data_IF_945440287915
#
_entry.id   IF_945440287915
#
_cell.length_a   1.000
_cell.length_b   1.000
_cell.length_c   1.000
_cell.angle_alpha   90.00
_cell.angle_beta   90.00
_cell.angle_gamma   90.00
#
_symmetry.space_group_name_H-M   'P 1'
#
loop_
_entity.id
_entity.type
_entity.pdbx_description
1 polymer ?
#
# COMPACT_ATOMS: atom_id res chain seq x y z
N UNK A 1 85.77 -19.74 50.64
CA UNK A 1 85.35 -20.74 51.38
C UNK A 1 84.78 -21.63 50.56
N UNK A 2 84.94 -22.92 50.26
CA UNK A 2 83.79 -23.58 49.92
C UNK A 2 82.88 -24.42 51.11
N UNK A 3 81.93 -25.22 50.86
CA UNK A 3 81.32 -26.07 50.49
C UNK A 3 80.11 -25.78 49.65
N UNK A 4 79.60 -26.41 48.49
CA UNK A 4 79.55 -27.86 48.34
C UNK A 4 77.77 -28.49 49.22
N UNK A 5 77.08 -28.88 48.71
CA UNK A 5 76.29 -29.75 47.85
C UNK A 5 74.86 -30.55 47.95
N UNK A 6 74.09 -30.97 46.49
CA UNK A 6 73.44 -32.23 46.94
C UNK A 6 72.22 -32.10 46.24
N UNK A 7 72.27 -33.43 44.95
CA UNK A 7 70.71 -33.96 45.00
C UNK A 7 70.84 -35.35 45.08
N UNK A 8 70.08 -36.46 44.47
CA UNK A 8 68.88 -36.07 44.06
C UNK A 8 67.78 -37.58 44.33
N UNK A 9 66.96 -38.04 43.46
CA UNK A 9 65.28 -39.43 43.72
C UNK A 9 64.93 -39.15 42.47
N UNK A 10 64.39 -40.60 42.52
CA UNK A 10 63.42 -41.36 41.57
C UNK A 10 62.85 -42.46 41.98
N UNK A 11 62.49 -43.46 41.16
CA UNK A 11 61.75 -43.21 39.45
C UNK A 11 60.67 -44.32 39.45
N UNK A 12 60.61 -44.19 37.82
CA UNK A 12 59.29 -44.62 37.04
C UNK A 12 58.99 -46.12 37.69
N UNK A 13 57.66 -46.54 37.30
CA UNK A 13 57.44 -48.10 36.95
C UNK A 13 55.59 -48.72 36.99
N UNK A 14 55.23 -48.65 35.50
CA UNK A 14 54.01 -50.08 35.72
C UNK A 14 52.65 -49.89 35.27
N UNK A 15 51.97 -50.11 33.68
CA UNK A 15 52.11 -51.41 33.86
C UNK A 15 51.02 -52.17 34.73
N UNK A 16 49.77 -52.49 33.83
CA UNK A 16 48.80 -53.13 32.62
C UNK A 16 47.57 -53.84 32.25
N UNK A 17 46.71 -53.20 31.94
CA UNK A 17 45.68 -54.20 31.37
C UNK A 17 45.09 -55.42 31.92
N UNK A 18 43.72 -55.36 31.31
CA UNK A 18 42.66 -56.83 31.51
C UNK A 18 41.16 -56.57 32.04
N UNK A 19 39.98 -57.06 31.45
CA UNK A 19 38.65 -57.41 31.36
C UNK A 19 38.21 -58.04 32.66
N UNK A 20 37.10 -58.19 33.00
CA UNK A 20 36.32 -58.78 32.41
C UNK A 20 34.48 -58.66 32.91
N UNK A 21 33.28 -58.25 31.89
CA UNK A 21 31.80 -59.03 32.24
C UNK A 21 30.67 -58.47 33.36
N UNK A 22 29.72 -59.12 32.83
CA UNK A 22 28.32 -59.07 33.40
C UNK A 22 27.03 -58.41 34.03
N UNK A 23 26.38 -57.62 33.72
CA UNK A 23 24.92 -58.40 33.28
C UNK A 23 23.99 -57.66 32.37
N UNK A 24 23.33 -58.92 31.63
CA UNK A 24 21.85 -57.83 30.72
C UNK A 24 20.41 -58.03 31.49
N UNK A 25 19.70 -57.32 31.72
CA UNK A 25 18.03 -57.20 31.62
C UNK A 25 17.43 -56.46 31.00
N UNK A 26 16.40 -57.42 30.43
CA UNK A 26 15.52 -56.49 29.33
C UNK A 26 14.18 -56.66 29.42
N UNK A 27 13.15 -55.35 29.34
CA UNK A 27 11.77 -56.07 29.19
C UNK A 27 11.77 -54.20 28.60
N UNK A 28 10.24 -54.16 28.34
CA UNK A 28 9.40 -54.66 27.23
C UNK A 28 8.50 -53.77 26.11
N UNK A 29 7.80 -53.92 25.48
CA UNK A 29 7.10 -53.28 24.91
C UNK A 29 5.20 -53.90 25.40
N UNK A 30 4.42 -52.64 25.53
CA UNK A 30 3.09 -53.12 25.36
C UNK A 30 2.80 -51.51 24.97
N UNK A 31 1.11 -51.82 24.48
CA UNK A 31 0.77 -50.77 23.22
C UNK A 31 -0.18 -49.71 23.84
N UNK A 32 -0.64 -48.22 22.90
CA UNK A 32 -1.46 -47.74 22.43
C UNK A 32 -2.31 -47.18 23.14
N UNK A 33 -3.33 -45.95 22.57
CA UNK A 33 -3.44 -45.75 21.42
C UNK A 33 -2.86 -44.66 20.99
N UNK A 34 -3.14 -44.32 19.54
CA UNK A 34 -3.17 -43.07 18.90
C UNK A 34 -3.67 -41.59 19.24
N UNK A 35 -2.79 -41.49 19.82
CA UNK A 35 -3.38 -39.49 19.27
C UNK A 35 -2.78 -39.61 17.87
N UNK A 36 -3.32 -39.14 17.39
CA UNK A 36 -3.45 -38.88 15.63
C UNK A 36 -3.37 -37.46 16.18
N UNK A 37 -2.10 -36.71 15.94
CA UNK A 37 -2.17 -35.63 15.94
C UNK A 37 -2.76 -34.87 14.71
N UNK A 38 -4.37 -34.94 14.59
CA UNK A 38 -4.77 -34.29 13.73
C UNK A 38 -4.39 -32.95 12.96
N UNK A 39 -3.61 -33.75 11.79
CA UNK A 39 -3.21 -31.76 11.25
C UNK A 39 -4.08 -31.10 11.49
N UNK A 40 -4.15 -30.05 11.87
CA UNK A 40 -5.21 -29.17 11.86
C UNK A 40 -4.78 -28.75 10.64
N UNK A 41 -6.00 -29.14 9.37
CA UNK A 41 -5.82 -28.66 8.36
C UNK A 41 -5.89 -27.23 8.77
N UNK A 42 -5.10 -26.29 8.23
CA UNK A 42 -5.28 -24.97 7.87
C UNK A 42 -5.93 -24.85 6.58
N UNK A 43 -7.33 -24.43 6.88
CA UNK A 43 -7.71 -24.49 5.65
C UNK A 43 -7.30 -23.00 5.20
N UNK A 44 -6.07 -23.06 4.55
CA UNK A 44 -5.88 -21.66 3.87
C UNK A 44 -6.90 -21.91 2.71
N UNK A 45 -7.00 -20.07 2.13
CA UNK A 45 -7.54 -19.71 1.34
C UNK A 45 -6.80 -19.77 -0.11
N UNK A 46 -7.45 -20.93 -0.64
CA UNK A 46 -7.13 -21.58 -1.99
C UNK A 46 -7.53 -20.80 -3.35
N UNK A 47 -7.11 -19.83 -3.97
CA UNK A 47 -7.47 -19.09 -5.53
C UNK A 47 -8.57 -20.20 -6.41
N UNK A 48 -8.10 -21.60 -6.98
CA UNK A 48 -8.17 -22.61 -7.68
C UNK A 48 -9.71 -23.22 -7.20
N UNK A 49 -9.61 -23.11 -5.77
CA UNK A 49 -11.22 -23.81 -5.34
C UNK A 49 -12.22 -22.72 -5.07
N UNK A 50 -11.46 -21.45 -4.91
CA UNK A 50 -12.10 -20.44 -4.85
C UNK A 50 -13.15 -20.47 -6.45
N UNK A 51 -12.20 -19.82 -6.63
CA UNK A 51 -12.51 -19.64 -8.17
C UNK A 51 -13.67 -20.18 -9.15
N UNK A 52 -13.62 -22.29 -8.69
CA UNK A 52 -13.93 -23.05 -9.56
C UNK A 52 -16.04 -22.79 -8.43
N UNK A 53 -15.73 -23.02 -6.95
CA UNK A 53 -16.71 -23.02 -5.96
C UNK A 53 -18.03 -21.96 -6.24
N UNK A 54 -17.14 -20.71 -6.80
CA UNK A 54 -17.89 -19.23 -7.25
C UNK A 54 -18.39 -19.23 -8.51
N UNK A 55 -17.80 -19.99 -9.77
CA UNK A 55 -17.70 -20.15 -11.30
C UNK A 55 -17.20 -18.71 -11.76
N UNK A 56 -16.57 -18.03 -11.46
CA UNK A 56 -15.83 -16.81 -11.55
C UNK A 56 -14.70 -16.99 -12.09
N UNK A 57 -13.91 -15.97 -12.72
CA UNK A 57 -12.44 -15.84 -13.63
C UNK A 57 -11.80 -15.32 -12.84
N UNK A 58 -10.17 -14.96 -12.68
CA UNK A 58 -9.42 -14.06 -12.29
C UNK A 58 -9.24 -12.88 -13.38
N UNK A 59 -9.33 -11.67 -13.20
CA UNK A 59 -8.25 -10.79 -13.93
C UNK A 59 -7.17 -11.49 -14.34
N UNK A 60 -6.81 -11.01 -15.68
CA UNK A 60 -5.47 -11.30 -16.08
C UNK A 60 -4.26 -10.60 -15.57
N UNK A 61 -3.24 -10.72 -15.64
CA UNK A 61 -2.29 -9.83 -14.53
C UNK A 61 -1.93 -9.02 -15.35
N UNK A 62 -2.16 -9.01 -17.54
CA UNK A 62 -2.11 -7.87 -17.88
C UNK A 62 -2.96 -6.71 -17.63
N UNK A 63 -4.00 -6.64 -16.96
CA UNK A 63 -4.64 -5.66 -16.57
C UNK A 63 -4.37 -4.86 -15.31
N UNK A 64 -3.30 -5.19 -14.91
CA UNK A 64 -2.83 -4.52 -13.41
C UNK A 64 -1.58 -4.03 -13.66
N UNK A 65 -1.45 -2.91 -13.23
CA UNK A 65 0.20 -1.88 -12.86
C UNK A 65 0.81 -2.95 -11.84
N UNK A 66 1.59 -3.85 -11.95
CA UNK A 66 1.83 -5.14 -11.32
C UNK A 66 3.18 -5.43 -12.02
N UNK A 67 4.41 -5.85 -11.42
CA UNK A 67 5.38 -6.48 -12.39
C UNK A 67 4.87 -7.93 -12.48
N UNK A 68 4.85 -8.69 -13.54
CA UNK A 68 5.05 -10.11 -13.87
C UNK A 68 6.06 -11.25 -12.84
N UNK A 69 7.09 -10.53 -12.34
CA UNK A 69 7.66 -10.76 -11.42
C UNK A 69 7.88 -10.16 -10.12
N UNK A 70 7.18 -10.56 -9.18
CA UNK A 70 6.96 -9.46 -7.66
C UNK A 70 8.51 -8.90 -7.56
N UNK A 71 8.79 -7.57 -7.14
CA UNK A 71 9.87 -7.02 -6.81
C UNK A 71 10.32 -7.37 -5.63
N UNK A 72 11.33 -7.88 -5.18
CA UNK A 72 12.23 -8.35 -4.02
C UNK A 72 12.12 -7.16 -3.14
N UNK A 73 12.13 -7.39 -1.88
CA UNK A 73 12.30 -6.67 -0.92
C UNK A 73 13.45 -6.25 -0.24
N UNK A 74 14.45 -5.70 -0.13
CA UNK A 74 15.70 -5.69 0.48
C UNK A 74 15.76 -4.90 1.83
N UNK A 75 14.44 -4.20 2.15
CA UNK A 75 14.50 -3.01 3.05
C UNK A 75 14.74 -3.84 4.60
N UNK A 76 14.87 -3.56 5.63
CA UNK A 76 14.80 -3.26 6.91
C UNK A 76 14.02 -2.41 7.69
N UNK A 77 13.30 -3.19 8.66
CA UNK A 77 12.65 -2.24 9.82
C UNK A 77 14.08 -1.11 10.29
N UNK A 78 13.86 -0.04 10.57
CA UNK A 78 14.70 1.27 10.77
C UNK A 78 14.73 2.22 9.96
N UNK A 79 15.29 1.49 8.26
CA UNK A 79 16.03 2.68 7.71
C UNK A 79 15.25 3.46 7.15
N UNK A 80 15.94 4.30 6.87
CA UNK A 80 14.65 5.96 6.11
C UNK A 80 15.00 6.66 4.47
N UNK A 81 13.54 6.71 4.56
CA UNK A 81 13.68 7.05 2.90
C UNK A 81 12.73 8.80 3.24
N UNK A 82 12.78 8.86 1.91
CA UNK A 82 11.86 9.98 1.40
C UNK A 82 10.72 9.25 0.90
N UNK A 83 9.57 9.63 1.59
CA UNK A 83 7.99 9.19 1.29
C UNK A 83 7.33 10.54 0.70
N UNK A 84 6.20 10.82 0.37
CA UNK A 84 4.83 11.34 -0.06
C UNK A 84 3.92 11.43 1.17
N UNK A 85 3.43 12.44 1.86
CA UNK A 85 2.88 12.38 2.51
C UNK A 85 1.09 11.57 2.22
N UNK A 86 0.44 11.04 2.72
CA UNK A 86 -0.63 10.46 2.42
C UNK A 86 -1.93 11.19 2.69
N UNK A 87 -1.11 12.43 3.29
CA UNK A 87 -2.52 13.59 3.58
C UNK A 87 -2.25 14.31 3.42
N UNK A 88 -1.12 14.97 2.62
CA UNK A 88 -0.52 15.83 2.07
C UNK A 88 0.57 15.61 0.75
N UNK A 89 -0.10 15.33 -0.52
CA UNK A 89 0.66 14.84 -1.45
C UNK A 89 2.20 15.43 -2.05
N UNK A 90 1.66 16.89 -1.98
CA UNK A 90 3.00 17.52 -2.56
C UNK A 90 3.92 17.83 -1.75
N UNK A 91 4.11 17.55 -0.08
CA UNK A 91 5.01 17.51 0.57
C UNK A 91 5.42 16.03 0.84
N UNK A 92 7.01 15.91 0.21
CA UNK A 92 8.24 14.86 0.70
C UNK A 92 8.11 14.89 2.13
N UNK A 93 8.39 14.14 2.71
CA UNK A 93 9.18 14.06 4.26
C UNK A 93 9.43 12.98 4.01
N UNK A 94 10.62 12.90 5.35
CA UNK A 94 11.38 11.95 5.65
C UNK A 94 10.29 10.76 6.54
N UNK A 95 10.67 9.63 6.18
CA UNK A 95 9.92 8.17 6.97
C UNK A 95 10.87 7.13 7.11
N UNK A 96 10.41 6.60 8.34
CA UNK A 96 11.27 5.03 8.47
C UNK A 96 10.06 4.02 8.17
N UNK A 97 11.07 2.75 7.78
CA UNK A 97 10.36 2.17 7.96
C UNK A 97 10.09 0.91 9.42
N UNK A 98 8.76 0.67 9.32
CA UNK A 98 8.58 0.30 10.85
C UNK A 98 7.80 -0.98 10.91
N UNK A 99 7.68 -0.91 9.62
CA UNK A 99 7.06 -2.68 9.42
C UNK A 99 7.53 -3.33 7.92
N UNK A 100 7.48 -4.85 7.39
CA UNK A 100 7.82 -5.13 6.18
C UNK A 100 6.45 -6.85 6.03
N UNK A 101 6.12 -6.46 4.96
CA UNK A 101 4.96 -7.82 4.91
C UNK A 101 5.42 -8.03 2.60
N UNK A 102 5.09 -8.96 2.58
CA UNK A 102 5.60 -9.51 1.23
C UNK A 102 6.90 -8.00 0.59
N UNK A 103 6.15 -7.61 -0.62
CA UNK A 103 6.48 -6.67 -1.48
C UNK A 103 6.29 -5.08 -1.02
N UNK A 104 5.87 -4.87 0.42
CA UNK A 104 4.90 -3.55 0.96
C UNK A 104 5.93 -3.33 2.49
N UNK A 105 6.46 -1.94 2.13
CA UNK A 105 6.64 -0.94 3.67
C UNK A 105 5.84 -0.68 4.45
N UNK A 106 5.67 -0.87 5.80
CA UNK A 106 4.91 -0.11 6.59
C UNK A 106 5.80 1.28 6.97
N UNK A 107 5.29 2.32 6.42
CA UNK A 107 5.94 3.61 6.93
C UNK A 107 4.68 4.43 8.24
N UNK A 108 6.36 5.34 8.93
CA UNK A 108 5.81 6.23 9.87
C UNK A 108 6.88 7.65 9.03
N UNK A 109 5.87 8.64 8.92
CA UNK A 109 6.48 10.09 8.75
C UNK A 109 7.45 10.32 10.43
N UNK A 110 8.61 10.82 9.74
CA UNK A 110 9.40 11.02 11.03
C UNK A 110 8.96 12.28 11.70
N UNK A 111 8.62 12.52 13.35
CA UNK A 111 7.93 13.88 13.89
C UNK A 111 6.24 13.95 13.71
N UNK A 112 5.89 12.41 13.05
CA UNK A 112 4.31 12.42 13.30
C UNK A 112 3.53 11.40 14.24
N UNK A 113 2.60 11.41 14.80
CA UNK A 113 1.92 10.30 15.76
C UNK A 113 2.21 8.96 14.94
N UNK A 114 1.72 7.99 15.56
CA UNK A 114 1.55 6.03 15.70
C UNK A 114 0.49 5.68 14.74
N UNK A 115 -0.55 6.63 14.75
CA UNK A 115 -2.04 6.32 14.19
C UNK A 115 -2.16 6.61 12.34
N UNK A 116 -1.39 6.84 12.37
CA UNK A 116 -1.19 7.47 10.62
C UNK A 116 -0.10 6.81 9.84
N UNK A 117 0.17 5.57 10.00
CA UNK A 117 0.88 4.95 9.64
C UNK A 117 0.48 4.05 7.86
N UNK A 118 1.31 4.14 7.20
CA UNK A 118 0.76 3.90 5.67
C UNK A 118 1.97 2.60 4.63
N UNK A 119 1.23 2.31 4.05
CA UNK A 119 1.93 1.06 3.21
C UNK A 119 2.06 1.86 1.39
N UNK A 120 3.14 0.91 1.47
CA UNK A 120 4.06 1.59 -0.22
C UNK A 120 4.73 -0.01 -0.07
N UNK A 121 4.68 -0.29 -1.70
CA UNK A 121 5.17 -0.91 -2.62
C UNK A 121 6.90 -0.42 -2.56
N UNK A 122 7.83 -1.66 -2.67
CA UNK A 122 9.50 -1.24 -2.80
C UNK A 122 9.03 -0.81 -4.53
N UNK A 123 8.35 -0.47 -5.41
CA UNK A 123 8.07 -0.09 -6.32
C UNK A 123 7.82 0.61 -6.92
N UNK A 124 6.87 1.22 -5.56
CA UNK A 124 6.03 2.67 -5.67
C UNK A 124 6.89 3.96 -5.79
N UNK A 125 6.30 4.88 -6.57
CA UNK A 125 6.57 6.42 -6.69
C UNK A 125 6.29 6.81 -5.97
N UNK A 126 5.51 7.01 -4.94
CA UNK A 126 5.45 7.80 -3.49
C UNK A 126 6.29 7.59 -2.29
N UNK A 127 8.02 6.49 -2.64
CA UNK A 127 8.85 6.33 -2.35
C UNK A 127 10.43 6.78 -2.73
N UNK A 128 11.53 7.43 -2.54
CA UNK A 128 12.48 7.85 -2.88
C UNK A 128 13.70 7.81 -1.64
N UNK A 129 14.99 7.37 -2.46
CA UNK A 129 16.56 7.23 -1.51
C UNK A 129 16.40 8.78 -0.76
N UNK A 130 17.07 8.60 0.21
CA UNK A 130 16.91 10.44 1.32
C UNK A 130 18.71 10.61 -0.02
N UNK A 131 17.96 12.35 -0.08
CA UNK A 131 18.56 13.28 -1.14
C UNK A 131 17.83 13.11 -2.40
N UNK A 132 16.96 12.72 -3.02
CA UNK A 132 15.85 12.55 -4.30
C UNK A 132 15.79 14.13 -4.55
N UNK A 133 14.85 14.36 -3.13
CA UNK A 133 14.02 15.82 -2.85
C UNK A 133 15.01 17.10 -3.42
N UNK A 134 16.67 17.45 -2.40
CA UNK A 134 17.30 18.04 -2.68
C UNK A 134 18.34 18.32 -4.47
N UNK A 135 18.01 16.89 -5.10
CA UNK A 135 18.68 16.78 -6.19
C UNK A 135 17.70 17.20 -7.14
N UNK A 136 16.25 16.96 -6.90
CA UNK A 136 15.08 17.75 -7.69
C UNK A 136 15.07 19.26 -7.66
N UNK A 137 15.86 19.67 -6.49
CA UNK A 137 15.85 21.15 -6.43
C UNK A 137 14.32 21.57 -5.34
N UNK A 138 13.90 20.51 -5.08
CA UNK A 138 12.82 21.07 -3.69
C UNK A 138 13.44 20.48 -2.65
N UNK A 139 12.20 20.67 -1.52
CA UNK A 139 12.69 20.91 0.08
C UNK A 139 11.78 19.97 0.80
N UNK A 140 12.61 19.09 1.49
CA UNK A 140 11.63 17.98 2.65
C UNK A 140 10.95 19.12 3.59
N UNK A 141 9.31 18.74 3.96
CA UNK A 141 8.33 19.26 4.42
C UNK A 141 8.33 18.69 5.37
N UNK A 142 8.09 19.35 6.96
CA UNK A 142 7.12 18.52 7.92
C UNK A 142 6.04 17.80 7.71
N UNK A 143 5.94 16.68 8.20
CA UNK A 143 4.48 16.13 7.79
C UNK A 143 3.69 16.87 8.56
N UNK A 144 2.03 16.57 7.49
CA UNK A 144 0.96 17.11 7.77
C UNK A 144 0.66 17.09 9.39
N UNK A 145 1.11 16.07 10.30
CA UNK A 145 0.70 15.62 11.63
C UNK A 145 1.46 15.60 12.51
N UNK A 146 2.80 16.59 12.19
CA UNK A 146 4.13 16.96 12.93
C UNK A 146 4.04 17.60 14.12
N UNK A 147 4.54 17.34 15.26
CA UNK A 147 3.92 17.03 16.69
C UNK A 147 5.19 18.40 17.33
N UNK A 148 5.78 18.70 16.82
CA UNK A 148 6.57 19.82 16.99
C UNK A 148 6.43 21.27 16.65
N UNK A 149 7.05 22.41 16.79
CA UNK A 149 6.95 23.50 16.11
C UNK A 149 7.38 23.79 14.76
N UNK A 150 6.94 24.12 14.01
CA UNK A 150 7.56 24.26 12.70
C UNK A 150 9.08 24.65 12.88
N UNK A 151 9.37 25.95 13.45
CA UNK A 151 10.55 26.45 13.24
C UNK A 151 11.59 25.55 13.93
N UNK A 152 11.28 24.33 14.61
CA UNK A 152 12.09 23.19 14.83
C UNK A 152 12.44 22.51 13.86
N UNK A 153 11.71 22.41 13.10
CA UNK A 153 11.92 21.20 11.90
C UNK A 153 13.26 20.74 11.39
N UNK A 154 13.94 21.92 10.75
CA UNK A 154 15.57 22.18 10.44
C UNK A 154 16.26 21.71 10.81
N UNK A 155 16.59 21.85 12.55
CA UNK A 155 17.00 21.04 13.77
C UNK A 155 16.64 19.90 13.93
N UNK A 156 15.01 19.37 13.73
CA UNK A 156 14.59 18.25 13.89
C UNK A 156 15.22 16.83 12.67
N UNK A 157 15.29 17.63 11.60
CA UNK A 157 15.47 16.55 10.36
C UNK A 157 17.24 16.12 10.26
N UNK A 158 17.87 17.70 10.71
CA UNK A 158 19.27 17.03 10.46
C UNK A 158 19.85 16.03 11.84
N UNK A 159 19.00 16.26 13.61
CA UNK A 159 19.08 15.28 14.28
C UNK A 159 18.53 14.09 13.56
N UNK A 160 17.46 13.80 13.23
CA UNK A 160 17.00 12.86 12.68
C UNK A 160 17.47 12.10 11.58
N UNK A 161 18.51 12.73 10.76
CA UNK A 161 19.46 12.06 9.75
C UNK A 161 20.50 11.45 10.25
N UNK A 162 20.74 11.90 11.29
CA UNK A 162 22.49 12.26 11.78
C UNK A 162 22.98 10.61 12.70
N UNK A 163 23.49 9.89 12.17
CA UNK A 163 23.67 8.53 12.28
C UNK A 163 22.65 7.82 12.11
N UNK A 164 21.74 8.27 11.68
CA UNK A 164 20.85 6.59 10.66
C UNK A 164 21.00 5.46 9.90
N UNK A 165 20.29 5.05 9.65
CA UNK A 165 20.51 4.02 8.63
C UNK A 165 19.55 4.58 7.27
N UNK A 166 20.53 4.93 6.26
CA UNK A 166 19.14 5.23 5.10
C UNK A 166 19.29 3.99 4.03
N UNK A 167 17.99 3.99 3.63
CA UNK A 167 17.76 2.72 2.82
C UNK A 167 18.32 2.87 1.19
N UNK A 168 19.30 1.76 0.90
CA UNK A 168 20.09 2.29 -0.33
C UNK A 168 19.18 2.66 -1.59
N UNK A 169 20.08 3.00 -2.46
CA UNK A 169 18.61 3.17 -4.08
C UNK A 169 18.54 2.14 -4.64
N UNK A 170 19.74 1.40 -4.74
CA UNK A 170 19.05 -0.45 -5.29
C UNK A 170 18.31 -1.11 -4.55
N UNK A 171 17.42 -0.33 -3.20
CA UNK A 171 16.42 -1.35 -2.98
C UNK A 171 15.09 -0.61 -3.19
N UNK A 172 14.70 0.53 -4.07
CA UNK A 172 13.76 1.01 -4.68
C UNK A 172 14.06 0.83 -5.70
N UNK A 173 13.05 0.17 -6.45
CA UNK A 173 12.65 -0.77 -7.76
C UNK A 173 11.55 0.05 -8.57
N UNK A 174 12.04 -0.46 -10.13
CA UNK A 174 11.26 0.78 -10.77
C UNK A 174 9.49 0.13 -11.29
N UNK A 175 9.48 1.26 -10.85
CA UNK A 175 7.72 1.21 -11.08
C UNK A 175 7.27 0.33 -12.45
N UNK A 176 6.10 -0.68 -12.14
CA UNK A 176 5.84 -1.49 -13.56
C UNK A 176 5.16 -0.26 -14.52
N UNK A 177 5.58 -1.17 -16.17
CA UNK A 177 4.41 -0.23 -17.13
C UNK A 177 2.85 0.39 -16.94
N UNK A 178 2.45 1.40 -16.83
CA UNK A 178 0.71 1.30 -16.86
C UNK A 178 0.44 0.12 -17.92
N UNK A 179 -0.92 -0.69 -17.85
CA UNK A 179 -1.15 -1.27 -19.11
C UNK A 179 -2.23 0.01 -20.06
N UNK A 180 -1.81 -0.31 -21.55
CA UNK A 180 -2.63 0.77 -21.87
C UNK A 180 -3.68 1.16 -22.22
N UNK A 181 -4.73 0.41 -21.71
CA UNK A 181 -5.90 0.45 -21.89
C UNK A 181 -6.45 -0.27 -20.43
N UNK A 182 -7.97 -0.02 -20.25
CA UNK A 182 -8.50 -1.04 -19.08
C UNK A 182 -9.08 -2.28 -19.36
N UNK A 183 -8.38 -3.11 -19.37
CA UNK A 183 -8.91 -4.60 -19.54
C UNK A 183 -9.73 -5.09 -18.60
N UNK A 184 -10.36 -5.26 -17.46
CA UNK A 184 -10.83 -5.37 -16.49
C UNK A 184 -12.60 -5.51 -16.77
N UNK A 185 -12.85 -6.72 -16.41
CA UNK A 185 -14.62 -7.05 -17.00
C UNK A 185 -15.44 -7.23 -15.48
N UNK A 186 -16.36 -6.86 -15.54
CA UNK A 186 -17.18 -7.31 -14.33
C UNK A 186 -17.55 -8.24 -14.20
N UNK A 187 -17.59 -9.15 -12.59
CA UNK A 187 -16.90 -10.46 -12.53
C UNK A 187 -15.92 -11.26 -12.14
N UNK A 188 -14.75 -9.90 -12.90
CA UNK A 188 -13.96 -10.63 -12.76
C UNK A 188 -13.26 -10.31 -11.13
N UNK A 189 -12.38 -11.85 -10.26
CA UNK A 189 -11.68 -11.58 -9.09
C UNK A 189 -10.30 -11.33 -8.80
N UNK A 190 -9.83 -10.61 -8.09
CA UNK A 190 -8.84 -9.59 -8.02
C UNK A 190 -8.28 -10.04 -6.72
N UNK A 191 -7.06 -9.59 -6.21
CA UNK A 191 -6.38 -9.18 -4.44
C UNK A 191 -6.57 -7.58 -4.39
N UNK A 192 -6.70 -6.95 -3.41
CA UNK A 192 -7.21 -6.15 -3.30
C UNK A 192 -7.19 -5.18 -2.07
N UNK A 193 -6.19 -4.28 -1.79
CA UNK A 193 -6.13 -3.01 -0.56
C UNK A 193 -7.50 -2.75 -0.12
N UNK A 194 -7.51 -3.27 1.03
CA UNK A 194 -9.21 -2.57 2.31
C UNK A 194 -8.18 -1.03 2.44
N UNK A 195 -8.92 -0.11 1.81
CA UNK A 195 -8.31 1.46 2.22
C UNK A 195 -8.52 1.71 3.62
N UNK A 196 -9.91 1.13 4.19
CA UNK A 196 -10.15 1.66 5.40
C UNK A 196 -8.96 0.88 6.73
N UNK A 197 -8.72 0.24 6.55
CA UNK A 197 -7.42 -0.85 6.71
C UNK A 197 -6.61 -1.26 6.16
N UNK A 198 -5.44 -0.69 5.62
CA UNK A 198 -4.42 -0.54 4.79
C UNK A 198 -3.35 -1.47 4.73
N UNK A 199 -3.71 -2.27 5.72
CA UNK A 199 -2.44 -3.69 6.02
C UNK A 199 -3.18 -5.16 5.60
N UNK A 200 -4.42 -4.93 5.31
CA UNK A 200 -5.21 -6.23 4.82
C UNK A 200 -5.34 -6.10 3.10
N UNK A 201 -4.47 -6.94 2.68
CA UNK A 201 -5.00 -7.21 1.43
C UNK A 201 -6.26 -8.84 1.70
N UNK A 202 -7.21 -8.27 0.62
CA UNK A 202 -8.63 -9.25 0.58
C UNK A 202 -9.17 -9.45 -1.18
N UNK A 203 -9.35 -10.85 -0.97
CA UNK A 203 -9.98 -11.47 -2.41
C UNK A 203 -11.23 -10.65 -2.40
N UNK A 204 -11.56 -10.02 -4.15
CA UNK A 204 -12.58 -8.68 -4.24
C UNK A 204 -12.49 -9.05 -5.63
N UNK A 205 -13.82 -8.79 -6.00
CA UNK A 205 -14.27 -8.45 -7.34
C UNK A 205 -14.68 -7.04 -8.27
N UNK A 206 -14.07 -6.97 -9.23
CA UNK A 206 -14.79 -5.90 -10.11
C UNK A 206 -16.47 -5.68 -10.18
N UNK A 207 -16.95 -4.67 -9.77
CA UNK A 207 -18.29 -4.78 -9.59
C UNK A 207 -18.87 -4.13 -10.66
N UNK A 208 -18.14 -3.05 -11.51
CA UNK A 208 -18.59 -2.18 -12.17
C UNK A 208 -17.23 -1.65 -13.26
N UNK A 209 -16.98 -1.21 -14.56
CA UNK A 209 -15.89 -0.91 -14.79
C UNK A 209 -16.91 1.14 -15.83
N UNK A 210 -15.99 2.04 -15.04
CA UNK A 210 -16.68 3.01 -16.46
C UNK A 210 -15.16 3.58 -16.67
N UNK A 211 -14.74 3.55 -17.93
CA UNK A 211 -13.74 4.26 -18.28
C UNK A 211 -12.13 3.88 -18.18
N UNK A 212 -11.50 4.60 -17.45
CA UNK A 212 -10.50 4.33 -16.89
C UNK A 212 -10.42 4.04 -14.95
N UNK A 213 -11.63 3.82 -14.93
CA UNK A 213 -11.99 3.12 -13.11
C UNK A 213 -12.79 2.23 -13.15
N UNK A 214 -12.59 1.18 -12.16
CA UNK A 214 -13.08 0.16 -11.56
C UNK A 214 -14.07 0.21 -10.56
N UNK A 215 -14.86 -0.15 -10.38
CA UNK A 215 -15.32 -0.74 -8.51
C UNK A 215 -15.10 -1.80 -8.19
N UNK A 216 -14.15 -1.52 -7.14
CA UNK A 216 -13.44 -2.70 -6.02
C UNK A 216 -14.89 -2.77 -5.15
N UNK A 217 -15.09 -4.32 -5.08
CA UNK A 217 -15.82 -4.70 -3.94
C UNK A 217 -15.69 -5.96 -3.25
N UNK A 218 -15.65 -6.08 -1.85
CA UNK A 218 -14.85 -6.78 -1.06
C UNK A 218 -16.11 -8.51 -1.17
N UNK A 219 -15.12 -9.71 -1.29
CA UNK A 219 -16.23 -10.79 -1.20
C UNK A 219 -16.18 -11.53 -0.20
N UNK A 220 -17.77 -11.74 0.87
CA UNK A 220 -18.46 -11.92 1.70
C UNK A 220 -18.51 -10.72 2.78
N UNK A 221 -18.13 -9.46 2.31
CA UNK A 221 -18.36 -8.12 3.02
C UNK A 221 -20.02 -7.79 2.81
N UNK A 222 -19.83 -6.70 2.93
CA UNK A 222 -21.17 -5.28 2.91
C UNK A 222 -20.19 -4.67 2.18
N UNK A 223 -20.73 -3.44 0.86
CA UNK A 223 -20.30 -2.51 0.05
C UNK A 223 -20.40 -1.68 0.53
N UNK A 224 -20.14 -1.17 2.07
CA UNK A 224 -19.48 -0.64 2.82
C UNK A 224 -17.67 -0.30 2.85
N UNK A 225 -17.33 -1.11 2.42
CA UNK A 225 -15.79 -0.82 2.20
C UNK A 225 -15.09 -0.99 0.57
N UNK A 226 -16.26 -0.73 -0.13
CA UNK A 226 -15.93 -0.70 -1.61
C UNK A 226 -15.69 0.94 -1.85
N UNK A 227 -14.64 0.23 -3.04
CA UNK A 227 -14.37 1.86 -3.66
C UNK A 227 -14.34 2.23 -5.22
N UNK A 228 -14.09 3.28 -5.50
CA UNK A 228 -13.75 3.18 -6.91
C UNK A 228 -12.57 3.65 -7.19
N UNK A 229 -11.19 2.82 -8.29
CA UNK A 229 -10.17 3.38 -8.02
C UNK A 229 -9.92 3.35 -9.96
N UNK A 230 -8.47 3.75 -10.43
CA UNK A 230 -8.47 3.70 -11.80
C UNK A 230 -7.92 2.06 -11.67
N UNK A 231 -7.75 1.55 -13.05
CA UNK A 231 -7.31 0.34 -13.49
C UNK A 231 -5.54 0.13 -13.12
N UNK A 232 -5.32 1.47 -13.25
CA UNK A 232 -3.65 1.30 -13.06
C UNK A 232 -3.51 1.59 -12.02
N UNK A 233 -4.12 1.79 -10.85
CA UNK A 233 -4.11 2.07 -9.32
C UNK A 233 -2.84 0.36 -8.54
N UNK A 234 -2.26 1.20 -7.90
CA UNK A 234 -1.09 0.07 -7.03
C UNK A 234 -1.68 -0.90 -5.82
N UNK A 235 -3.05 -0.57 -5.48
CA UNK A 235 -3.05 -1.17 -4.51
C UNK A 235 -4.72 -2.45 -5.13
N UNK A 236 -4.45 -2.57 -6.31
CA UNK A 236 -5.04 -3.90 -6.96
C UNK A 236 -3.87 -4.62 -7.34
N UNK A 237 -4.01 -5.84 -7.20
CA UNK A 237 -3.21 -6.93 -7.52
C UNK A 237 -4.06 -8.17 -8.12
N UNK A 238 -3.35 -9.03 -9.08
CA UNK A 238 -3.55 -10.02 -9.67
C UNK A 238 -3.62 -11.15 -8.52
N UNK A 239 -4.84 -12.50 -8.81
CA UNK A 239 -5.03 -13.18 -7.88
C UNK A 239 -3.02 -14.03 -7.75
N UNK A 240 -3.23 -14.85 -6.75
CA UNK A 240 -1.77 -15.26 -5.78
C UNK A 240 -0.81 -14.05 -5.94
N UNK A 241 -1.16 -12.94 -5.98
CA UNK A 241 -0.15 -12.00 -5.48
C UNK A 241 0.38 -12.02 -4.25
N UNK A 242 -0.07 -12.19 -3.30
CA UNK A 242 0.38 -12.25 -2.17
C UNK A 242 1.16 -13.58 -1.75
N UNK A 243 0.53 -14.76 -2.14
CA UNK A 243 1.11 -15.79 -2.19
C UNK A 243 2.45 -15.78 -3.04
N UNK A 244 2.89 -14.96 -3.98
CA UNK A 244 3.99 -15.07 -4.28
C UNK A 244 4.80 -14.20 -4.25
N UNK A 245 4.59 -12.86 -3.35
CA UNK A 245 5.29 -12.08 -2.51
C UNK A 245 5.46 -12.24 -1.16
N UNK A 246 4.98 -13.44 -0.25
CA UNK A 246 4.90 -13.66 0.87
C UNK A 246 3.76 -12.76 1.77
N UNK A 247 3.15 -11.99 1.49
CA UNK A 247 2.26 -10.96 1.93
C UNK A 247 1.11 -11.81 2.62
N UNK A 248 0.19 -11.40 3.23
CA UNK A 248 -0.96 -11.73 3.77
C UNK A 248 -2.31 -11.66 3.29
N UNK A 249 -2.76 -12.55 2.63
CA UNK A 249 -4.52 -12.28 2.23
C UNK A 249 -5.01 -12.89 3.14
N UNK A 250 -6.26 -12.11 3.54
CA UNK A 250 -7.39 -12.40 4.21
C UNK A 250 -8.44 -13.32 3.07
N UNK A 251 -9.09 -14.08 4.31
CA UNK A 251 -10.13 -14.77 3.71
C UNK A 251 -11.20 -13.84 3.51
N UNK A 252 -12.39 -14.26 2.46
CA UNK A 252 -13.34 -13.61 2.35
C UNK A 252 -14.20 -13.05 3.48
N UNK A 253 -15.21 -12.64 3.62
CA UNK A 253 -15.98 -12.24 4.81
C UNK A 253 -16.81 -13.36 4.65
N UNK A 254 -17.21 -13.19 6.15
CA UNK A 254 -18.35 -14.38 6.63
C UNK A 254 -19.75 -13.84 6.31
N UNK A 255 -20.00 -12.23 5.94
CA UNK A 255 -21.15 -11.52 6.36
C UNK A 255 -22.25 -12.12 5.11
N UNK A 256 -21.84 -11.85 4.19
CA UNK A 256 -22.94 -12.20 2.73
C UNK A 256 -22.81 -13.49 2.00
N UNK A 257 -23.71 -14.38 2.41
CA UNK A 257 -23.88 -15.95 1.68
C UNK A 257 -23.45 -15.50 0.27
N UNK A 258 -22.37 -16.57 -0.24
CA UNK A 258 -21.91 -16.61 -1.95
C UNK A 258 -23.23 -16.96 -2.52
N UNK A 259 -23.73 -15.66 -3.11
CA UNK A 259 -24.61 -16.03 -4.38
C UNK A 259 -24.50 -17.38 -5.17
N UNK A 260 -24.15 -18.39 -5.42
CA UNK A 260 -24.21 -19.52 -5.69
C UNK A 260 -25.39 -19.11 -7.47
N UNK A 261 -24.45 -18.80 -8.20
CA UNK A 261 -25.47 -18.79 -9.82
C UNK A 261 -25.60 -20.04 -10.40
N UNK A 262 -26.46 -21.20 -9.50
CA UNK A 262 -26.57 -21.74 -10.27
C UNK A 262 -27.89 -21.99 -11.69
N UNK A 263 -27.79 -21.77 -12.86
CA UNK A 263 -28.40 -21.36 -13.85
C UNK A 263 -29.33 -23.07 -14.50
N UNK A 264 -30.45 -22.31 -14.18
CA UNK A 264 -31.64 -23.38 -14.22
C UNK A 264 -32.78 -22.83 -14.20
N UNK A 265 -33.73 -22.74 -15.07
CA UNK A 265 -34.22 -23.44 -16.31
C UNK A 265 -34.76 -23.07 -16.65
N UNK A 266 -34.96 -23.45 -18.62
CA UNK A 266 -35.87 -23.21 -19.97
C UNK A 266 -37.03 -23.01 -19.70
N UNK A 267 -37.32 -21.88 -21.13
CA UNK A 267 -38.03 -22.34 -21.67
C UNK A 267 -39.91 -21.93 -21.35
N UNK A 268 -40.81 -20.91 -21.65
CA UNK A 268 -41.96 -20.19 -21.82
C UNK A 268 -43.07 -21.52 -21.73
N UNK A 269 -43.84 -20.49 -21.35
CA UNK A 269 -45.49 -20.64 -21.55
C UNK A 269 -46.09 -19.43 -22.05
N UNK A 270 -47.07 -18.96 -22.84
CA UNK A 270 -48.06 -18.02 -23.01
C UNK A 270 -49.41 -18.46 -22.44
N UNK A 271 -50.47 -18.09 -22.62
CA UNK A 271 -50.64 -16.52 -21.85
C UNK A 271 -52.58 -16.46 -21.33
N UNK A 272 -52.84 -15.34 -20.90
CA UNK A 272 -54.44 -15.47 -21.02
C UNK A 272 -54.39 -14.24 -20.53
N UNK A 273 -55.38 -13.18 -20.92
CA UNK A 273 -55.55 -11.74 -21.44
C UNK A 273 -57.09 -11.02 -20.28
N UNK A 274 -56.32 -9.81 -20.44
CA UNK A 274 -57.81 -8.86 -19.87
C UNK A 274 -57.38 -7.29 -19.47
N UNK A 275 -57.02 -6.44 -20.50
CA UNK A 275 -57.78 -5.60 -20.49
C UNK A 275 -58.33 -4.43 -19.60
N UNK A 276 -57.48 -3.22 -19.87
CA UNK A 276 -59.07 -2.14 -20.01
C UNK A 276 -57.37 -0.32 -19.94
N UNK A 277 -58.37 0.25 -20.68
CA UNK A 277 -57.72 2.15 -20.61
C UNK A 277 -57.85 2.48 -19.70
N UNK A 278 -57.18 3.86 -19.73
CA UNK A 278 -56.45 4.71 -18.44
C UNK A 278 -57.59 5.54 -18.33
N UNK A 279 -57.72 6.25 -16.94
CA UNK A 279 -58.54 7.51 -16.59
C UNK A 279 -57.64 8.56 -17.04
N UNK A 280 -58.41 9.91 -16.90
CA UNK A 280 -57.84 10.62 -17.17
C UNK A 280 -58.47 11.71 -15.66
N UNK A 281 -57.79 12.58 -14.92
CA UNK A 281 -57.81 14.09 -14.16
C UNK A 281 -59.23 13.47 -13.79
N UNK A 282 -59.36 14.10 -12.32
CA UNK A 282 -59.64 15.17 -11.78
C UNK A 282 -59.31 16.06 -10.40
N UNK A 283 -59.34 17.65 -10.36
CA UNK A 283 -58.50 18.30 -10.13
C UNK A 283 -58.99 18.04 -7.86
N UNK A 284 -57.90 19.11 -7.37
CA UNK A 284 -57.87 19.76 -6.27
C UNK A 284 -57.06 20.83 -5.72
N UNK A 285 -57.58 22.05 -5.54
CA UNK A 285 -57.39 23.58 -5.81
C UNK A 285 -56.34 23.81 -4.90
N UNK A 286 -55.58 24.88 -5.85
CA UNK A 286 -54.72 25.60 -4.63
C UNK A 286 -54.41 27.28 -4.84
N UNK A 287 -55.03 28.27 -4.06
CA UNK A 287 -55.43 29.57 -4.42
C UNK A 287 -54.59 30.24 -4.99
N UNK A 288 -54.85 31.11 -6.14
CA UNK A 288 -54.15 32.05 -5.93
C UNK A 288 -53.48 33.53 -5.54
N UNK A 289 -52.59 33.94 -5.37
CA UNK A 289 -52.89 35.31 -6.90
C UNK A 289 -51.64 35.67 -7.59
N UNK A 290 -51.21 35.75 -8.51
CA UNK A 290 -51.67 36.87 -10.07
C UNK A 290 -50.29 37.86 -9.55
N UNK A 291 -49.37 37.58 -11.21
CA UNK A 291 -48.54 38.57 -11.54
C UNK A 291 -49.26 39.43 -12.49
N UNK A 292 -49.30 40.46 -12.73
CA UNK A 292 -49.40 41.51 -14.42
C UNK A 292 -48.47 42.74 -14.31
N UNK A 293 -48.45 42.95 -15.44
CA UNK A 293 -47.24 43.62 -16.20
C UNK A 293 -47.65 45.33 -16.62
N UNK A 294 -46.28 46.00 -16.84
CA UNK A 294 -46.11 46.95 -18.30
C UNK A 294 -46.65 48.19 -16.90
N UNK A 295 -45.41 49.24 -17.12
CA UNK A 295 -44.06 49.59 -17.97
C UNK A 295 -44.01 50.83 -18.20
N UNK A 296 -42.83 51.00 -19.08
CA UNK A 296 -42.42 52.22 -19.80
C UNK A 296 -41.41 53.38 -18.70
N UNK A 297 -40.68 54.15 -19.60
CA UNK A 297 -40.01 55.37 -19.59
C UNK A 297 -38.95 55.37 -18.67
N UNK A 298 -37.23 55.39 -19.27
CA UNK A 298 -36.22 56.66 -19.40
C UNK A 298 -35.29 57.00 -18.40
N UNK A 299 -33.96 56.44 -18.70
CA UNK A 299 -32.70 57.05 -17.98
C UNK A 299 -32.54 58.18 -17.67
N UNK A 300 -31.57 59.10 -16.73
CA UNK A 300 -30.35 59.39 -17.25
C UNK A 300 -29.10 58.39 -16.11
N UNK A 301 -28.07 58.22 -16.11
CA UNK A 301 -27.09 58.71 -16.83
C UNK A 301 -25.51 58.88 -16.71
N UNK A 302 -24.91 58.56 -17.55
CA UNK A 302 -23.24 58.38 -16.87
C UNK A 302 -22.49 59.75 -15.93
N UNK A 303 -21.40 59.10 -15.19
CA UNK A 303 -20.16 59.54 -15.50
C UNK A 303 -18.95 58.56 -15.83
N UNK A 304 -18.16 58.57 -16.27
CA UNK A 304 -16.89 58.16 -16.47
C UNK A 304 -15.85 58.91 -16.29
N UNK A 305 -14.90 58.97 -15.78
CA UNK A 305 -13.25 59.47 -15.56
C UNK A 305 -12.38 58.48 -15.72
N UNK A 306 -11.29 59.09 -16.37
CA UNK A 306 -10.24 57.94 -16.82
C UNK A 306 -8.68 58.51 -16.65
N UNK A 307 -7.80 57.73 -16.91
CA UNK A 307 -6.35 58.62 -17.52
C UNK A 307 -5.45 59.35 -16.34
N UNK A 308 -4.51 58.95 -16.56
CA UNK A 308 -2.89 58.73 -16.35
C UNK A 308 -2.23 57.57 -15.46
N UNK A 309 -1.49 57.13 -16.36
CA UNK A 309 -0.57 57.66 -17.26
C UNK A 309 0.74 57.42 -17.03
N UNK A 310 1.49 56.78 -16.89
CA UNK A 310 3.08 56.54 -16.42
C UNK A 310 4.14 55.53 -17.15
N UNK A 311 4.68 55.56 -18.34
CA UNK A 311 5.89 54.62 -18.68
C UNK A 311 7.11 54.73 -17.77
N UNK A 312 7.73 54.12 -17.17
CA UNK A 312 8.81 53.65 -16.45
C UNK A 312 10.25 53.00 -17.02
N UNK A 313 10.90 52.84 -17.59
CA UNK A 313 11.63 51.70 -18.13
C UNK A 313 13.02 50.77 -17.70
N UNK A 314 12.70 49.43 -18.26
CA UNK A 314 13.51 48.48 -17.90
C UNK A 314 15.16 49.40 -18.11
N UNK A 315 15.77 49.07 -17.13
CA UNK A 315 17.43 49.37 -17.47
C UNK A 315 18.05 47.73 -17.52
N UNK A 316 18.50 47.55 -18.50
CA UNK A 316 19.46 46.33 -18.71
C UNK A 316 20.59 46.53 -18.23
N UNK A 317 21.46 45.31 -17.87
CA UNK A 317 22.15 45.01 -16.97
C UNK A 317 23.97 45.79 -17.15
N UNK A 318 24.47 46.18 -16.17
CA UNK A 318 26.01 46.51 -15.97
C UNK A 318 27.18 45.54 -15.60
N UNK A 319 27.71 45.02 -16.52
CA UNK A 319 28.73 43.98 -16.50
C UNK A 319 30.34 44.99 -15.32
N UNK A 320 30.76 44.76 -14.53
CA UNK A 320 31.60 44.26 -13.99
C UNK A 320 31.52 43.80 -12.37
N UNK A 321 32.29 43.17 -11.62
CA UNK A 321 33.21 42.02 -12.37
C UNK A 321 33.98 41.10 -11.90
N UNK A 322 35.13 40.30 -12.12
CA UNK A 322 36.11 39.13 -11.93
C UNK A 322 36.15 38.86 -10.09
N UNK A 323 35.35 37.81 -9.82
CA UNK A 323 35.91 37.34 -8.12
C UNK A 323 36.47 35.70 -7.95
N UNK A 324 37.23 35.44 -8.02
CA UNK A 324 38.44 33.77 -7.84
C UNK A 324 37.06 32.67 -7.88
N UNK A 325 36.95 31.79 -8.42
CA UNK A 325 36.98 30.57 -8.45
C UNK A 325 37.65 30.17 -6.90
N UNK A 326 37.39 29.16 -6.09
CA UNK A 326 37.65 28.85 -5.00
C UNK A 326 37.57 26.81 -5.28
N UNK A 327 38.28 26.30 -5.54
CA UNK A 327 38.86 25.01 -5.73
C UNK A 327 39.07 24.55 -4.17
N UNK A 328 38.17 23.39 -3.57
CA UNK A 328 38.71 22.72 -2.35
C UNK A 328 38.04 21.22 -2.92
N UNK A 329 38.73 20.20 -3.57
CA UNK A 329 39.48 19.24 -3.06
C UNK A 329 38.52 18.08 -2.61
N UNK A 330 38.62 17.14 -2.81
CA UNK A 330 37.96 15.71 -2.08
C UNK A 330 39.05 15.01 -1.37
N UNK A 331 38.76 14.81 -0.17
CA UNK A 331 39.28 13.80 0.57
C UNK A 331 37.69 12.99 1.27
#
# INVERSE_FOLDING_TARGET
MRPEERTPGSDTMGRTANEDSMEVKKESQEKTPHSSTSSVQNDDFQWDKYLKETGSLSAPAECFRQSKIPPANDFKVGMKLEARDPRNVTSVCIATVIGITGARLRLRLDGSDNRNDFWRLVDSRDIQPVGTCEKEGDLLQPPLGYQMNVSSWPMFLLRTLTGSEMAPATFFKQEPPKPPINNFKVGMKLEAIDRKNPYLICPATIGNVRGDEVHITFDGWSGAFDYWCKYDCRDIFPVGWCCLTGDVLQPPGNSVPIAKNIGKTQSSSKAAQQSMQPPQKTAIVQPTQQVKKSGRTKSPGHTSVSKKGSSLKNPTPKKKGSGKKVSCISC
#
